data_IF_964679146256
#
_entry.id   IF_964679146256
#
_cell.length_a   1.000
_cell.length_b   1.000
_cell.length_c   1.000
_cell.angle_alpha   90.00
_cell.angle_beta   90.00
_cell.angle_gamma   90.00
#
_symmetry.space_group_name_H-M   'P 1'
#
loop_
_entity.id
_entity.type
_entity.pdbx_description
1 polymer ?
#
# COMPACT_ATOMS: atom_id res chain seq x y z
N UNK A 1 0.80 9.39 -6.92
CA UNK A 1 0.20 8.86 -8.07
C UNK A 1 0.10 7.24 -7.34
N UNK A 2 -1.18 6.44 -7.87
CA UNK A 2 -1.27 4.88 -7.53
C UNK A 2 -0.61 4.32 -9.48
N UNK A 3 0.36 3.70 -8.63
CA UNK A 3 0.84 3.03 -10.20
C UNK A 3 0.84 1.69 -10.86
N UNK A 4 0.37 0.77 -10.05
CA UNK A 4 -0.56 -0.71 -10.20
C UNK A 4 -1.41 -0.90 -9.11
N UNK A 5 -2.35 -1.68 -9.35
CA UNK A 5 -3.27 -2.34 -8.26
C UNK A 5 -3.24 -4.10 -9.30
N UNK A 6 -3.21 -5.32 -8.58
CA UNK A 6 -3.44 -6.55 -8.60
C UNK A 6 -3.42 -7.21 -7.56
N UNK A 7 -4.35 -8.32 -8.07
CA UNK A 7 -4.50 -9.32 -6.74
C UNK A 7 -3.11 -9.71 -6.26
N UNK A 8 -2.72 -10.58 -5.05
CA UNK A 8 -1.57 -11.02 -4.39
C UNK A 8 -1.40 -12.02 -5.72
N UNK A 9 -0.02 -12.73 -5.80
CA UNK A 9 0.70 -13.65 -7.14
C UNK A 9 -0.03 -15.25 -5.68
N UNK A 10 -0.24 -14.63 -4.92
CA UNK A 10 -0.91 -16.18 -3.87
C UNK A 10 -2.27 -16.08 -4.09
N UNK A 11 -3.17 -15.12 -4.72
CA UNK A 11 -4.78 -15.46 -4.86
C UNK A 11 -5.20 -13.82 -3.89
N UNK A 12 -6.35 -13.46 -4.42
CA UNK A 12 -7.07 -12.29 -4.37
C UNK A 12 -7.43 -12.51 -2.79
N UNK A 13 -7.38 -13.58 -1.94
CA UNK A 13 -7.55 -14.03 -0.54
C UNK A 13 -6.31 -13.19 -0.04
N UNK A 14 -5.28 -13.52 -0.40
CA UNK A 14 -4.27 -12.82 0.36
C UNK A 14 -3.83 -11.23 0.18
N UNK A 15 -5.42 -10.41 -0.66
CA UNK A 15 -5.27 -8.96 -0.69
C UNK A 15 -4.76 -8.80 -1.57
N UNK A 16 -4.81 -7.03 -2.16
CA UNK A 16 -4.56 -6.51 -2.93
C UNK A 16 -3.15 -6.02 -2.94
N UNK A 17 -2.56 -5.96 -3.80
CA UNK A 17 -0.64 -5.78 -3.82
C UNK A 17 -1.09 -4.41 -4.73
N UNK A 18 -0.93 -3.29 -4.32
CA UNK A 18 -0.84 -1.73 -4.71
C UNK A 18 0.54 -0.97 -4.52
N UNK A 19 0.90 -0.48 -5.74
CA UNK A 19 2.26 0.55 -5.72
C UNK A 19 2.01 1.77 -5.88
N UNK A 20 2.64 2.78 -5.11
CA UNK A 20 2.02 4.14 -5.23
C UNK A 20 3.83 4.03 -5.26
N UNK A 21 3.83 5.35 -6.51
CA UNK A 21 4.94 6.56 -6.74
C UNK A 21 4.98 8.06 -5.97
N UNK A 22 5.72 8.48 -5.42
CA UNK A 22 5.92 9.70 -5.07
C UNK A 22 6.65 10.19 -6.42
N UNK A 23 5.89 11.14 -7.50
CA UNK A 23 6.85 11.54 -8.64
C UNK A 23 7.29 13.15 -8.10
N UNK A 24 6.94 13.54 -7.08
CA UNK A 24 7.48 14.95 -6.36
C UNK A 24 8.95 15.18 -6.22
N UNK A 25 9.57 15.94 -6.01
CA UNK A 25 11.29 15.79 -5.61
C UNK A 25 11.08 16.82 -4.15
N UNK A 26 9.48 15.98 -3.89
CA UNK A 26 9.63 16.58 -1.75
C UNK A 26 9.21 15.23 -1.11
N UNK A 27 8.95 15.12 -0.16
CA UNK A 27 8.52 14.08 0.40
C UNK A 27 7.13 14.70 0.73
N UNK A 28 5.60 13.46 0.83
CA UNK A 28 4.50 13.87 0.69
C UNK A 28 4.25 12.42 1.85
N UNK A 29 2.97 12.90 2.47
CA UNK A 29 2.18 12.07 3.44
C UNK A 29 0.67 12.21 3.53
N UNK A 30 0.84 10.93 2.31
CA UNK A 30 -1.06 10.91 1.34
C UNK A 30 -1.78 9.69 2.30
N UNK A 31 -3.18 9.94 2.73
CA UNK A 31 -4.11 9.22 3.40
C UNK A 31 -4.37 7.99 1.93
N UNK A 32 -4.40 6.93 2.07
CA UNK A 32 -4.62 5.54 1.64
C UNK A 32 -5.97 5.25 1.83
N UNK A 33 -6.83 5.42 1.05
CA UNK A 33 -8.33 5.20 1.31
C UNK A 33 -8.90 4.32 0.28
N UNK A 34 -9.36 3.31 0.51
CA UNK A 34 -10.13 2.57 -0.22
C UNK A 34 -11.76 2.51 -0.64
N UNK A 35 -12.80 1.65 -1.46
CA UNK A 35 -14.23 1.81 -1.64
C UNK A 35 -14.58 0.98 -0.77
N UNK A 36 -13.62 0.00 -0.08
CA UNK A 36 -14.07 -1.40 1.35
C UNK A 36 -12.89 -0.92 2.04
N UNK A 37 -13.43 -1.21 3.61
CA UNK A 37 -12.36 -0.69 4.68
C UNK A 37 -11.34 -1.82 4.37
N UNK A 38 -9.99 -1.21 4.70
CA UNK A 38 -8.73 -1.79 5.13
C UNK A 38 -8.55 -2.25 6.43
N UNK A 39 -8.47 -3.24 6.37
CA UNK A 39 -8.57 -4.53 7.78
C UNK A 39 -6.83 -4.13 7.66
N UNK A 40 -6.20 -4.82 7.10
CA UNK A 40 -4.79 -5.33 7.47
C UNK A 40 -3.20 -4.77 5.86
N UNK A 41 -3.11 -4.26 6.60
CA UNK A 41 -1.79 -3.67 5.66
C UNK A 41 -0.48 -4.41 6.42
N UNK A 42 0.32 -4.26 4.78
CA UNK A 42 1.85 -4.48 4.75
C UNK A 42 2.28 -4.01 4.04
N UNK A 43 3.67 -3.05 4.50
CA UNK A 43 4.67 -2.92 3.25
C UNK A 43 5.39 -4.00 2.79
N UNK A 44 5.47 -4.34 1.49
CA UNK A 44 6.22 -4.89 0.62
C UNK A 44 7.15 -4.60 -0.07
N UNK A 45 7.87 -5.91 -0.26
CA UNK A 45 9.29 -5.71 -1.94
C UNK A 45 8.51 -5.70 -3.19
N UNK A 46 8.76 -5.16 -4.06
CA UNK A 46 8.45 -5.14 -5.10
C UNK A 46 7.91 -6.92 -5.45
N UNK A 47 8.61 -7.90 -4.92
CA UNK A 47 8.08 -9.22 -5.39
C UNK A 47 7.22 -9.80 -4.29
N UNK A 48 6.48 -8.59 -3.42
CA UNK A 48 5.34 -9.10 -2.49
C UNK A 48 5.79 -10.06 -1.33
N UNK A 49 7.22 -9.84 -0.73
CA UNK A 49 7.44 -10.01 0.28
C UNK A 49 7.14 -9.25 1.01
N UNK A 50 6.34 -9.45 2.64
CA UNK A 50 5.95 -8.60 3.72
C UNK A 50 7.46 -8.53 4.36
N UNK A 51 7.31 -6.63 4.78
CA UNK A 51 8.67 -6.39 5.12
C UNK A 51 7.79 -5.82 6.47
N UNK A 52 6.93 -5.18 6.56
CA UNK A 52 6.44 -4.56 8.10
C UNK A 52 5.50 -4.27 8.15
N UNK A 53 4.63 -4.79 9.18
CA UNK A 53 3.22 -4.87 9.36
C UNK A 53 2.84 -3.27 9.16
N UNK A 54 2.06 -2.38 8.83
CA UNK A 54 1.56 -1.37 8.88
C UNK A 54 0.33 -0.92 9.57
N UNK A 55 0.03 -0.18 10.73
CA UNK A 55 -1.10 0.59 12.00
C UNK A 55 -2.08 0.79 10.77
N UNK A 56 -3.31 0.44 10.52
CA UNK A 56 -4.36 0.70 9.92
C UNK A 56 -5.45 1.85 10.77
N UNK A 57 -5.42 2.68 10.65
CA UNK A 57 -6.57 4.02 11.48
C UNK A 57 -7.85 4.50 10.56
N UNK A 58 -9.20 3.75 11.60
CA UNK A 58 -10.07 4.30 11.34
C UNK A 58 -10.08 3.99 9.52
N UNK A 59 -10.03 2.99 9.26
CA UNK A 59 -10.15 1.66 7.96
C UNK A 59 -9.10 2.48 6.74
N UNK A 60 -8.40 3.58 7.04
CA UNK A 60 -7.61 3.77 6.16
C UNK A 60 -5.91 3.89 6.48
N UNK A 61 -5.21 4.15 5.46
CA UNK A 61 -3.60 3.78 5.81
C UNK A 61 -2.99 5.40 5.62
N UNK A 62 -2.37 5.65 6.74
CA UNK A 62 -1.52 6.79 6.76
C UNK A 62 -0.37 6.18 5.65
N UNK A 63 0.12 6.84 5.37
CA UNK A 63 1.88 6.65 4.35
C UNK A 63 2.51 7.98 4.46
N UNK A 64 3.87 7.65 3.88
CA UNK A 64 4.81 8.46 4.17
C UNK A 64 6.01 8.38 2.78
N UNK A 65 6.08 9.16 1.48
CA UNK A 65 7.12 8.65 0.82
C UNK A 65 8.15 9.71 0.98
N UNK A 66 9.37 9.58 0.48
CA UNK A 66 10.39 10.53 0.19
C UNK A 66 10.57 10.64 -1.33
N UNK A 67 11.20 12.21 -1.50
CA UNK A 67 11.38 12.42 -2.81
C UNK A 67 10.96 11.15 -3.82
N UNK A 68 10.46 11.18 -5.00
CA UNK A 68 11.21 9.36 -6.28
C UNK A 68 10.86 8.58 -5.65
N UNK A 69 10.52 8.42 -4.59
CA UNK A 69 10.14 6.80 -3.65
C UNK A 69 9.28 6.20 -4.58
N UNK A 70 8.97 4.90 -4.50
CA UNK A 70 8.14 4.00 -4.86
C UNK A 70 7.64 3.02 -3.79
N UNK A 71 6.25 2.32 -2.99
CA UNK A 71 5.92 1.90 -2.38
C UNK A 71 5.67 0.60 -2.44
N UNK A 72 5.53 -0.58 -1.84
CA UNK A 72 4.59 -1.64 -2.43
C UNK A 72 3.51 -2.20 -1.03
N UNK A 73 2.22 -2.08 -0.84
CA UNK A 73 1.35 -2.54 0.36
C UNK A 73 0.48 -3.64 -0.43
N UNK A 74 0.60 -4.74 0.78
CA UNK A 74 -0.57 -5.76 0.34
C UNK A 74 -1.17 -5.17 1.38
N UNK A 75 -2.90 -5.08 0.77
CA UNK A 75 -3.77 -4.45 1.81
C UNK A 75 -4.97 -5.69 1.91
N UNK A 76 -5.07 -5.65 2.86
CA UNK A 76 -6.63 -6.70 2.90
C UNK A 76 -7.19 -6.13 3.24
N UNK A 77 -8.76 -6.68 2.25
CA UNK A 77 -10.18 -5.89 2.63
C UNK A 77 -11.36 -6.84 2.82
N UNK A 78 -12.37 -5.63 3.85
CA UNK A 78 -13.90 -6.40 3.64
C UNK A 78 -14.30 -6.26 2.57
#
# INVERSE_FOLDING_TARGET
>A
MLWSVKPSEEGIENGLITRFWNFNAKAVSPILKLSKPINTAWQTTHIETNEQPLKVNNEVLNTSFKAFQMKTYRLIVE
#
